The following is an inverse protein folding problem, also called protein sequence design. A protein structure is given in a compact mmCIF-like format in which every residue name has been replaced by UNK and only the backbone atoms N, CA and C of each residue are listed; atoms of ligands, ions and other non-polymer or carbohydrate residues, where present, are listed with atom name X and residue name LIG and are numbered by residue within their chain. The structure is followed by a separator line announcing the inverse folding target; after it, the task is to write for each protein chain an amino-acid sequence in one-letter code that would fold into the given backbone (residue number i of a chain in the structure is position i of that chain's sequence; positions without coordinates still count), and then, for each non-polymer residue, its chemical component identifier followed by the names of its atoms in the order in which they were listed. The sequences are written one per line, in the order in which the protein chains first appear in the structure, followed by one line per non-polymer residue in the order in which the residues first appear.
data_IF_440606294456
#
_entry.id   IF_440606294456
#
_cell.length_a   1.000
_cell.length_b   1.000
_cell.length_c   1.000
_cell.angle_alpha   90.00
_cell.angle_beta   90.00
_cell.angle_gamma   90.00
#
_symmetry.space_group_name_H-M   'P 1'
#
loop_
_entity.id
_entity.type
_entity.pdbx_description
1 polymer ?
#
# COMPACT_ATOMS: atom_id res chain seq x y z
N UNK A 1 -50.19 -34.48 23.26
CA UNK A 1 -49.46 -35.46 22.10
C UNK A 1 -49.31 -33.97 20.87
N UNK A 2 -48.70 -33.35 20.03
CA UNK A 2 -47.18 -33.36 20.07
C UNK A 2 -47.09 -31.99 19.49
N UNK A 3 -46.48 -31.48 19.85
CA UNK A 3 -45.05 -30.54 18.90
C UNK A 3 -45.26 -29.83 18.03
N UNK A 4 -45.10 -28.84 17.42
CA UNK A 4 -43.94 -27.95 18.36
C UNK A 4 -42.89 -28.05 17.42
N UNK A 5 -42.54 -27.24 16.11
CA UNK A 5 -41.36 -27.30 15.48
C UNK A 5 -41.12 -26.31 14.12
N UNK A 6 -41.46 -24.72 14.99
CA UNK A 6 -40.68 -23.79 14.17
C UNK A 6 -39.49 -23.89 13.81
N UNK A 7 -39.27 -24.50 12.21
CA UNK A 7 -37.87 -24.51 11.86
C UNK A 7 -37.23 -23.24 12.06
N UNK A 8 -35.62 -23.19 12.62
CA UNK A 8 -34.75 -22.40 12.44
C UNK A 8 -34.53 -22.25 11.97
N UNK A 9 -34.27 -20.71 11.77
CA UNK A 9 -33.65 -19.89 10.25
C UNK A 9 -32.23 -19.87 10.92
N UNK A 10 -31.05 -20.85 10.53
CA UNK A 10 -30.21 -20.61 10.33
C UNK A 10 -29.49 -19.55 9.82
N UNK A 11 -29.31 -18.22 10.82
CA UNK A 11 -28.51 -16.72 10.28
C UNK A 11 -27.40 -17.45 10.66
N UNK A 12 -26.88 -17.79 8.72
CA UNK A 12 -25.56 -17.40 9.05
C UNK A 12 -24.53 -16.66 9.54
N UNK A 13 -23.19 -16.93 9.82
CA UNK A 13 -22.52 -16.31 10.84
C UNK A 13 -22.16 -15.25 10.49
N UNK A 14 -22.65 -13.99 11.26
CA UNK A 14 -22.54 -12.59 11.15
C UNK A 14 -21.04 -12.55 11.73
N UNK A 15 -20.36 -11.80 10.87
CA UNK A 15 -18.90 -11.29 10.50
C UNK A 15 -18.73 -11.13 12.06
N UNK A 16 -17.81 -11.27 12.97
CA UNK A 16 -17.98 -10.91 14.50
C UNK A 16 -17.30 -9.06 14.24
N UNK A 17 -17.51 -8.22 15.17
CA UNK A 17 -17.39 -6.82 14.80
C UNK A 17 -15.97 -6.88 15.21
N UNK A 18 -14.96 -6.37 14.28
CA UNK A 18 -14.34 -6.16 15.17
C UNK A 18 -13.81 -5.89 15.88
N UNK A 19 -12.53 -6.54 16.75
CA UNK A 19 -12.24 -5.78 17.87
C UNK A 19 -11.22 -4.50 17.71
N UNK A 20 -11.31 -3.80 18.21
CA UNK A 20 -10.44 -2.45 18.14
C UNK A 20 -8.87 -2.63 18.01
N UNK A 21 -8.03 -3.81 18.52
CA UNK A 21 -6.83 -4.18 18.30
C UNK A 21 -6.59 -5.19 17.07
N UNK A 22 -8.03 -5.73 16.03
CA UNK A 22 -7.79 -6.19 15.19
C UNK A 22 -7.18 -4.79 14.06
N UNK A 23 -8.48 -3.45 14.23
CA UNK A 23 -8.14 -1.95 13.13
C UNK A 23 -6.73 -2.15 13.34
N UNK A 24 -6.03 -1.65 14.88
CA UNK A 24 -5.33 -0.91 14.89
C UNK A 24 -3.58 -1.72 15.05
N UNK A 25 -3.63 -2.71 14.47
CA UNK A 25 -2.95 -4.15 13.76
C UNK A 25 -3.02 -3.71 12.09
N UNK A 26 -4.01 -3.71 11.48
CA UNK A 26 -4.08 -3.54 10.53
C UNK A 26 -3.49 -1.63 10.17
N UNK A 27 -3.66 -1.13 10.76
CA UNK A 27 -3.33 0.05 10.36
C UNK A 27 -1.46 0.30 10.72
N UNK A 28 -0.99 -0.57 11.66
CA UNK A 28 0.21 -0.79 11.98
C UNK A 28 1.20 -0.99 11.21
N UNK A 29 1.04 -2.82 10.94
CA UNK A 29 1.26 -3.13 9.74
C UNK A 29 1.36 -2.24 8.48
N UNK A 30 -0.02 -1.50 7.95
CA UNK A 30 -0.03 -0.75 7.14
C UNK A 30 1.01 0.31 6.87
N UNK A 31 0.99 0.65 8.10
CA UNK A 31 1.92 1.86 8.11
C UNK A 31 3.63 1.24 8.08
N UNK A 32 4.10 -0.01 8.79
CA UNK A 32 5.30 0.01 8.33
C UNK A 32 5.10 -0.85 6.61
N UNK A 33 4.31 -1.00 6.00
CA UNK A 33 4.50 -1.74 4.65
C UNK A 33 4.79 -0.36 3.90
N UNK A 34 3.59 0.68 4.12
CA UNK A 34 3.89 2.16 3.25
C UNK A 34 5.32 2.48 3.26
N UNK A 35 5.41 2.91 4.56
CA UNK A 35 6.82 3.50 4.74
C UNK A 35 8.49 2.51 4.45
N UNK A 36 8.29 1.10 4.80
CA UNK A 36 9.16 0.63 3.98
C UNK A 36 9.17 0.46 2.36
N UNK A 37 7.76 0.54 2.02
CA UNK A 37 7.80 0.40 0.15
C UNK A 37 8.53 1.94 0.13
N UNK A 38 7.97 3.38 0.51
CA UNK A 38 8.48 3.80 -0.16
C UNK A 38 10.21 4.19 0.20
N UNK A 39 10.62 4.26 1.14
CA UNK A 39 11.80 3.62 1.46
C UNK A 39 12.95 2.80 0.28
N UNK A 40 12.37 2.00 0.10
CA UNK A 40 12.94 1.09 -0.97
C UNK A 40 12.96 1.66 -2.18
N UNK A 41 11.69 2.25 -2.42
CA UNK A 41 11.64 3.06 -4.08
C UNK A 41 12.57 4.06 -4.20
N UNK A 42 12.80 4.76 -2.92
CA UNK A 42 13.75 6.21 -3.10
C UNK A 42 15.04 5.26 -3.35
N UNK A 43 15.30 4.46 -2.26
CA UNK A 43 16.69 3.70 -2.42
C UNK A 43 16.88 2.97 -3.65
N UNK A 44 15.90 2.51 -4.54
CA UNK A 44 16.14 1.52 -5.85
C UNK A 44 16.07 3.49 -6.87
N UNK A 45 15.38 4.10 -6.51
CA UNK A 45 16.16 5.54 -7.74
C UNK A 45 15.78 4.99 -9.45
N UNK A 46 14.26 4.46 -9.35
CA UNK A 46 13.71 4.56 -10.54
C UNK A 46 14.76 3.80 -11.45
N UNK A 47 15.24 2.78 -11.40
CA UNK A 47 15.45 1.88 -13.01
C UNK A 47 14.45 1.76 -13.85
N UNK A 48 14.22 2.42 -13.87
CA UNK A 48 13.12 2.44 -15.61
C UNK A 48 13.53 4.35 -16.36
N UNK A 49 14.10 4.57 -16.39
CA UNK A 49 14.53 5.59 -17.30
C UNK A 49 15.95 5.67 -18.40
N UNK A 50 16.37 5.49 -19.03
CA UNK A 50 17.56 6.03 -19.90
C UNK A 50 17.96 7.31 -20.61
N UNK A 51 18.42 8.14 -20.56
CA UNK A 51 18.40 9.66 -21.06
C UNK A 51 18.76 10.66 -19.99
N UNK A 52 20.01 10.67 -19.06
CA UNK A 52 20.71 12.14 -19.11
C UNK A 52 22.11 11.55 -19.09
N UNK A 53 23.27 11.65 -19.53
CA UNK A 53 24.71 11.19 -19.34
C UNK A 53 24.85 12.49 -18.04
N UNK A 54 25.05 12.43 -16.80
CA UNK A 54 26.33 13.51 -16.37
C UNK A 54 27.71 12.74 -15.47
N UNK A 55 28.44 12.61 -16.26
CA UNK A 55 29.82 12.22 -15.84
C UNK A 55 30.13 12.79 -14.16
N UNK A 56 30.77 12.63 -13.70
CA UNK A 56 31.42 13.06 -12.37
C UNK A 56 31.21 13.20 -10.86
N UNK A 57 32.13 12.09 -10.54
CA UNK A 57 32.78 12.92 -8.97
C UNK A 57 31.75 12.48 -7.59
N UNK A 58 32.41 11.14 -7.41
CA UNK A 58 32.06 10.68 -6.36
C UNK A 58 32.65 11.74 -5.21
N UNK A 59 31.88 12.38 -4.37
CA UNK A 59 32.10 13.16 -3.02
C UNK A 59 31.13 12.88 -2.07
N UNK A 60 31.71 12.26 -0.42
CA UNK A 60 31.18 11.86 0.37
C UNK A 60 30.92 13.07 1.36
N UNK A 61 30.04 13.45 1.84
CA UNK A 61 29.31 14.20 3.17
C UNK A 61 27.98 14.11 3.51
N UNK A 62 28.73 13.45 4.83
CA UNK A 62 27.54 13.23 5.95
C UNK A 62 26.97 14.40 6.38
N UNK A 63 25.51 13.91 6.34
CA UNK A 63 24.38 14.71 7.45
C UNK A 63 23.50 14.06 7.85
N UNK A 64 24.28 13.51 8.77
CA UNK A 64 22.90 12.77 9.93
C UNK A 64 22.02 13.78 10.22
N UNK A 65 20.84 13.91 9.27
CA UNK A 65 19.89 14.56 10.24
C UNK A 65 19.08 13.14 11.23
N UNK A 66 19.46 13.26 12.19
CA UNK A 66 18.52 12.24 12.78
C UNK A 66 17.57 12.47 13.21
N UNK A 67 16.21 12.26 11.80
CA UNK A 67 14.95 12.10 12.22
C UNK A 67 14.48 10.91 13.11
N UNK A 68 14.85 11.38 14.26
CA UNK A 68 14.00 10.51 15.83
C UNK A 68 12.35 10.92 15.66
N UNK A 69 11.69 9.37 15.12
CA UNK A 69 10.32 9.47 15.38
C UNK A 69 10.12 8.19 13.95
N UNK A 70 11.27 7.19 13.80
CA UNK A 70 10.84 6.28 13.08
C UNK A 70 10.66 4.81 14.43
N UNK A 71 8.91 5.01 14.56
CA UNK A 71 8.60 3.45 15.85
C UNK A 71 9.03 2.30 15.37
N UNK A 72 9.88 1.64 15.95
CA UNK A 72 10.77 0.41 15.85
C UNK A 72 9.12 -0.40 16.09
N UNK A 73 8.83 -1.22 14.38
CA UNK A 73 8.19 -1.83 14.41
C UNK A 73 8.98 -2.83 14.23
N UNK A 74 8.79 -4.08 14.89
CA UNK A 74 9.68 -5.42 14.90
C UNK A 74 9.57 -5.67 13.18
N UNK A 75 10.86 -5.26 12.77
CA UNK A 75 10.89 -6.75 11.46
C UNK A 75 10.78 -8.43 11.43
N UNK A 76 9.33 -8.42 12.54
CA UNK A 76 8.87 -9.89 11.91
C UNK A 76 8.52 -10.50 10.93
N UNK A 77 9.56 -11.52 10.91
CA UNK A 77 9.54 -12.17 9.05
C UNK A 77 8.40 -11.99 8.36
N UNK A 78 7.10 -11.93 8.81
CA UNK A 78 6.11 -11.66 8.15
C UNK A 78 6.01 -10.56 7.91
N UNK A 79 6.17 -9.54 8.34
CA UNK A 79 6.05 -8.11 7.66
C UNK A 79 7.05 -7.93 6.68
N UNK A 80 8.53 -8.68 6.61
CA UNK A 80 9.40 -8.90 5.74
C UNK A 80 8.74 -9.09 4.52
N UNK A 81 8.32 -10.09 4.46
CA UNK A 81 7.66 -11.40 3.72
C UNK A 81 6.63 -10.10 2.96
N UNK A 82 5.66 -9.39 3.41
CA UNK A 82 4.79 -8.75 3.52
C UNK A 82 5.37 -7.47 2.20
N UNK A 83 6.14 -6.91 2.94
CA UNK A 83 7.03 -6.05 1.90
C UNK A 83 7.45 -6.49 0.53
N UNK A 84 8.12 -7.66 0.45
CA UNK A 84 8.58 -8.37 -0.44
C UNK A 84 7.38 -8.85 -1.69
N UNK A 85 6.48 -9.26 -1.02
CA UNK A 85 5.29 -9.69 -1.49
C UNK A 85 4.50 -8.33 -2.41
N UNK A 86 4.66 -7.32 -1.61
CA UNK A 86 4.20 -5.98 -2.14
C UNK A 86 4.75 -5.32 -3.14
N UNK A 87 6.28 -5.95 -3.04
CA UNK A 87 7.25 -4.95 -4.11
C UNK A 87 6.84 -5.92 -5.38
N UNK A 88 6.86 -6.88 -5.44
CA UNK A 88 6.14 -7.88 -6.00
C UNK A 88 4.83 -7.83 -7.37
N UNK A 89 4.22 -7.34 -6.82
CA UNK A 89 2.55 -6.71 -7.53
C UNK A 89 3.22 -5.33 -7.93
N UNK A 90 4.24 -4.94 -7.31
CA UNK A 90 4.43 -3.82 -7.92
C UNK A 90 5.04 -3.53 -9.13
N UNK A 91 5.90 -4.24 -9.07
CA UNK A 91 6.78 -4.44 -10.24
C UNK A 91 5.97 -5.24 -11.31
N UNK A 92 5.53 -6.17 -11.31
CA UNK A 92 3.92 -6.55 -12.33
C UNK A 92 3.11 -5.38 -12.84
N UNK A 93 2.65 -4.81 -11.82
CA UNK A 93 1.80 -3.31 -12.32
C UNK A 93 2.36 -2.28 -12.58
N UNK A 94 4.06 -2.11 -12.34
CA UNK A 94 4.77 -1.05 -13.41
C UNK A 94 4.89 -1.43 -14.33
N UNK A 95 5.19 -2.74 -14.80
CA UNK A 95 4.81 -3.25 -16.29
C UNK A 95 3.83 -2.40 -17.39
N UNK A 96 2.92 -2.19 -16.82
CA UNK A 96 1.68 -1.52 -17.46
C UNK A 96 1.67 -0.08 -17.45
N UNK A 97 1.82 0.20 -18.77
CA UNK A 97 2.21 1.44 -19.29
C UNK A 97 1.03 2.84 -18.98
N UNK A 98 -0.55 2.10 -18.81
CA UNK A 98 -1.53 3.03 -18.42
C UNK A 98 -1.57 3.19 -16.88
N UNK A 99 -1.22 2.80 -15.96
CA UNK A 99 -0.74 2.85 -14.42
C UNK A 99 0.99 3.95 -14.60
N UNK A 100 1.39 4.27 -15.02
CA UNK A 100 2.29 4.61 -15.40
C UNK A 100 2.49 6.02 -15.76
N UNK A 101 1.44 6.33 -17.28
CA UNK A 101 0.30 7.35 -17.20
C UNK A 101 -0.39 8.42 -16.54
N UNK A 102 -0.88 7.77 -15.73
CA UNK A 102 -1.75 7.77 -14.51
C UNK A 102 -0.86 8.40 -13.45
N UNK A 103 0.56 8.40 -13.19
CA UNK A 103 0.94 8.57 -12.72
C UNK A 103 2.03 9.84 -12.63
N UNK A 104 2.23 10.04 -14.31
CA UNK A 104 3.02 11.12 -15.34
C UNK A 104 1.76 12.47 -14.39
N UNK A 105 0.66 11.93 -14.64
CA UNK A 105 -0.57 13.34 -14.55
C UNK A 105 -0.48 13.91 -13.15
N UNK A 106 0.31 13.48 -12.23
CA UNK A 106 0.59 13.64 -10.71
C UNK A 106 1.27 15.65 -10.36
N UNK A 107 1.38 16.10 -11.31
CA UNK A 107 2.05 17.32 -11.02
C UNK A 107 0.73 18.17 -11.07
N UNK A 108 0.59 18.47 -9.45
CA UNK A 108 -0.22 19.51 -8.90
C UNK A 108 0.04 20.14 -8.01
N UNK A 109 0.01 21.98 -7.67
CA UNK A 109 0.79 22.66 -6.70
C UNK A 109 0.57 22.33 -5.58
N UNK A 110 -0.70 20.86 -4.96
CA UNK A 110 -0.71 20.47 -3.61
C UNK A 110 -0.63 18.96 -3.38
N UNK A 111 0.37 18.43 -3.06
CA UNK A 111 0.76 16.64 -3.13
C UNK A 111 -1.10 16.02 -2.64
N UNK A 112 -1.73 16.32 -1.37
CA UNK A 112 -2.01 16.13 -0.71
C UNK A 112 -3.64 15.73 -1.60
N UNK A 113 -3.66 17.10 -2.00
CA UNK A 113 -4.89 17.36 -3.25
C UNK A 113 -5.27 16.00 -3.98
N UNK A 114 -3.90 16.21 -4.77
CA UNK A 114 -3.75 15.05 -6.10
C UNK A 114 -3.37 13.82 -5.60
N UNK A 115 -2.85 13.55 -4.44
CA UNK A 115 -3.65 12.08 -3.53
C UNK A 115 -4.94 12.06 -3.26
N UNK A 116 -5.09 12.84 -3.00
CA UNK A 116 -7.29 12.49 -2.57
C UNK A 116 -7.53 11.97 -3.80
N UNK A 117 -7.68 13.15 -5.02
CA UNK A 117 -7.94 12.80 -6.34
C UNK A 117 -7.63 11.69 -6.81
N UNK A 118 -6.39 11.19 -7.13
CA UNK A 118 -6.23 9.73 -7.70
C UNK A 118 -6.49 8.73 -7.06
N UNK A 119 -6.73 8.98 -5.53
CA UNK A 119 -7.24 8.02 -4.50
C UNK A 119 -8.99 7.41 -5.16
N UNK A 120 -9.46 8.23 -5.23
CA UNK A 120 -11.15 8.18 -5.45
C UNK A 120 -11.21 7.68 -6.81
N UNK A 121 -10.36 7.54 -7.84
CA UNK A 121 -10.23 7.28 -9.11
C UNK A 121 -9.90 5.71 -9.05
N UNK A 122 -9.27 5.66 -8.47
CA UNK A 122 -7.95 4.10 -8.67
C UNK A 122 -8.82 3.46 -7.73
N UNK A 123 -10.17 3.81 -7.22
CA UNK A 123 -10.96 3.04 -6.05
C UNK A 123 -12.68 3.06 -6.34
N UNK A 124 -12.76 4.02 -7.35
CA UNK A 124 -14.14 4.09 -7.91
C UNK A 124 -14.73 2.69 -7.97
N UNK A 125 -14.17 2.13 -8.79
CA UNK A 125 -14.45 0.73 -9.22
C UNK A 125 -14.94 -0.34 -8.27
N UNK A 126 -13.99 -0.31 -7.05
CA UNK A 126 -13.67 -1.29 -6.13
C UNK A 126 -12.38 -1.45 -5.55
N UNK A 127 -12.22 -2.24 -4.61
CA UNK A 127 -10.93 -2.33 -3.75
C UNK A 127 -10.50 -3.79 -4.32
N UNK A 128 -9.30 -3.69 -4.28
CA UNK A 128 -8.38 -5.25 -4.68
C UNK A 128 -7.20 -4.86 -4.07
N UNK A 129 -5.90 -5.79 -3.60
CA UNK A 129 -4.56 -5.75 -3.02
C UNK A 129 -3.74 -4.91 -4.28
N UNK A 130 -4.16 -4.68 -5.80
CA UNK A 130 -2.98 -4.51 -6.13
C UNK A 130 -3.44 -2.65 -6.41
N UNK A 131 -4.75 -2.46 -6.38
CA UNK A 131 -4.80 -1.07 -5.96
C UNK A 131 -4.37 -0.62 -4.79
N UNK A 132 -4.78 -1.03 -3.86
CA UNK A 132 -3.96 -0.79 -2.39
C UNK A 132 -2.29 -0.36 -3.12
N UNK A 133 -1.78 -1.54 -3.70
CA UNK A 133 -0.16 -1.26 -4.21
C UNK A 133 -0.15 0.08 -4.60
N UNK A 134 -1.30 -0.10 -6.19
CA UNK A 134 -0.81 1.41 -6.90
C UNK A 134 -1.33 2.57 -5.92
N UNK A 135 -1.99 2.81 -4.56
CA UNK A 135 -2.21 3.56 -4.03
C UNK A 135 -0.69 3.85 -3.18
N UNK A 136 -0.09 3.00 -3.01
CA UNK A 136 1.03 3.09 -2.10
C UNK A 136 2.34 3.92 -3.41
N UNK A 137 1.95 3.91 -4.60
CA UNK A 137 3.38 3.81 -5.18
C UNK A 137 2.57 5.05 -5.65
N UNK A 138 1.06 5.78 -5.77
CA UNK A 138 0.99 6.91 -5.68
C UNK A 138 1.61 8.14 -4.61
N UNK A 139 1.18 7.93 -3.60
CA UNK A 139 1.93 8.30 -2.41
C UNK A 139 4.01 8.45 -2.42
N UNK A 140 4.10 7.29 -2.31
CA UNK A 140 5.52 7.55 -3.29
C UNK A 140 5.72 8.56 -4.37
N UNK A 141 5.18 8.74 -5.14
CA UNK A 141 4.93 9.32 -6.53
C UNK A 141 4.93 11.00 -5.70
N UNK A 142 4.10 11.01 -5.26
CA UNK A 142 3.59 12.85 -4.95
C UNK A 142 4.90 13.22 -3.67
N UNK A 143 5.34 12.28 -2.83
CA UNK A 143 6.46 12.57 -1.58
C UNK A 143 7.87 12.80 -2.69
N UNK A 144 7.77 11.57 -3.99
CA UNK A 144 9.58 11.93 -4.40
C UNK A 144 9.63 12.83 -5.59
N UNK A 145 8.45 13.67 -5.50
CA UNK A 145 8.14 15.19 -6.70
C UNK A 145 7.64 16.16 -5.36
N UNK A 146 8.01 16.24 -4.61
CA UNK A 146 7.54 17.17 -3.67
C UNK A 146 9.19 17.78 -2.55
N UNK A 147 8.91 18.84 -1.78
CA UNK A 147 9.85 18.86 -0.63
C UNK A 147 9.71 18.18 0.62
N UNK A 148 10.69 17.27 1.29
CA UNK A 148 11.11 16.28 2.13
C UNK A 148 9.88 16.76 3.30
N UNK A 149 9.44 18.22 3.50
CA UNK A 149 8.37 18.07 4.29
C UNK A 149 7.12 17.55 4.33
N UNK A 150 6.71 17.29 3.06
CA UNK A 150 5.64 16.40 2.51
C UNK A 150 5.59 15.46 2.74
N UNK A 151 6.35 14.27 3.25
CA UNK A 151 6.76 12.71 3.94
C UNK A 151 6.20 12.54 4.89
N UNK A 152 5.97 13.52 6.07
CA UNK A 152 4.94 13.01 7.35
C UNK A 152 3.65 13.43 6.48
N UNK A 153 3.07 14.78 5.78
CA UNK A 153 1.99 15.18 5.51
C UNK A 153 1.31 13.92 4.88
N UNK A 154 1.78 13.41 3.79
CA UNK A 154 1.57 12.63 2.42
C UNK A 154 1.13 11.08 3.60
N UNK A 155 1.87 10.76 4.31
CA UNK A 155 2.14 9.22 4.98
C UNK A 155 1.03 9.53 6.10
N UNK A 156 0.62 10.36 6.74
CA UNK A 156 -0.35 10.69 7.93
C UNK A 156 -1.86 10.73 6.92
N UNK A 157 -1.68 11.31 5.66
CA UNK A 157 -3.28 11.15 5.22
C UNK A 157 -3.26 9.81 4.50
N UNK A 158 -2.46 9.37 4.17
CA UNK A 158 -2.56 8.38 3.74
C UNK A 158 -2.68 6.60 4.38
N UNK A 159 -2.56 6.93 5.71
CA UNK A 159 -2.91 6.23 6.97
C UNK A 159 -4.19 6.40 7.45
N UNK A 160 -4.59 8.10 6.92
CA UNK A 160 -6.07 7.98 7.43
C UNK A 160 -7.02 7.35 6.71
N UNK A 161 -6.73 7.36 4.72
CA UNK A 161 -7.24 7.15 4.33
C UNK A 161 -7.61 5.47 4.24
N UNK A 162 -6.64 4.79 4.23
CA UNK A 162 -6.20 3.52 4.75
C UNK A 162 -7.57 3.26 6.12
N UNK A 163 -7.09 3.54 7.16
CA UNK A 163 -8.55 3.51 8.23
C UNK A 163 -9.63 3.81 7.61
N UNK A 164 -10.15 4.89 6.85
CA UNK A 164 -11.49 4.89 6.71
C UNK A 164 -11.67 4.07 5.73
N UNK A 165 -11.46 3.87 4.78
CA UNK A 165 -11.63 3.17 3.24
C UNK A 165 -11.07 2.02 3.31
N UNK A 166 -10.05 1.76 3.61
CA UNK A 166 -9.36 0.19 3.54
C UNK A 166 -9.47 -0.87 4.40
N UNK A 167 -9.09 -0.56 5.74
CA UNK A 167 -9.56 -1.16 6.67
C UNK A 167 -10.53 -2.60 6.80
N UNK A 168 -11.62 -1.83 6.74
CA UNK A 168 -12.96 -3.00 6.16
C UNK A 168 -12.88 -4.03 5.99
N UNK A 169 -12.51 -3.59 4.45
CA UNK A 169 -12.00 -4.95 3.65
C UNK A 169 -10.59 -5.50 3.66
N UNK A 170 -9.92 -4.96 4.07
CA UNK A 170 -8.17 -5.61 4.41
C UNK A 170 -8.96 -6.29 5.80
N UNK A 171 -9.99 -6.08 6.37
CA UNK A 171 -10.45 -6.90 7.72
C UNK A 171 -10.97 -8.38 7.42
N UNK A 172 -12.09 -8.04 6.20
CA UNK A 172 -12.60 -9.01 5.82
C UNK A 172 -11.92 -10.30 4.72
N UNK A 173 -10.79 -9.52 4.22
CA UNK A 173 -9.82 -10.13 3.93
C UNK A 173 -8.69 -11.37 4.51
N UNK A 174 -8.92 -11.32 6.06
CA UNK A 174 -8.41 -12.06 7.20
C UNK A 174 -6.93 -11.31 7.00
N UNK A 175 -6.92 -9.68 6.53
CA UNK A 175 -5.51 -8.80 7.04
C UNK A 175 -4.92 -8.98 5.76
N UNK A 176 -3.70 -8.25 6.47
CA UNK A 176 -3.03 -8.30 5.12
C UNK A 176 -2.16 -9.45 4.68
N UNK A 177 -2.03 -10.49 5.64
CA UNK A 177 -1.52 -12.12 5.57
C UNK A 177 -2.26 -12.48 3.82
N UNK A 178 -3.44 -12.14 3.75
CA UNK A 178 -3.90 -12.27 2.46
C UNK A 178 -3.89 -11.80 1.11
N UNK A 179 -2.91 -10.68 0.97
CA UNK A 179 -1.78 -10.54 0.02
C UNK A 179 -1.16 -11.61 -0.70
N UNK A 180 -0.51 -11.63 0.66
CA UNK A 180 0.05 -13.33 0.03
C UNK A 180 -0.35 -14.07 -0.78
N UNK A 181 -1.21 -14.29 -0.61
CA UNK A 181 -1.97 -15.33 -0.94
C UNK A 181 -2.20 -14.87 -2.76
N UNK A 182 -2.90 -13.68 -2.30
CA UNK A 182 -3.51 -13.15 -3.77
C UNK A 182 -1.83 -12.98 -4.96
N UNK A 183 -0.59 -12.86 -4.31
CA UNK A 183 0.36 -12.52 -5.69
C UNK A 183 0.47 -14.13 -5.56
N UNK A 184 1.08 -14.95 -4.73
CA UNK A 184 1.23 -16.49 -5.27
C UNK A 184 -0.31 -16.73 -6.28
N UNK A 185 -1.42 -16.46 -6.35
CA UNK A 185 -2.20 -17.04 -7.72
C UNK A 185 -2.27 -15.83 -8.57
N UNK A 186 -1.50 -14.71 -8.39
CA UNK A 186 -1.08 -13.74 -9.57
C UNK A 186 -0.36 -14.85 -10.81
N UNK A 187 0.55 -14.87 -10.04
CA UNK A 187 1.93 -15.71 -10.45
C UNK A 187 1.37 -16.91 -11.21
N UNK A 188 0.16 -17.82 -10.64
CA UNK A 188 -0.23 -18.84 -11.59
C UNK A 188 -1.01 -18.80 -11.97
N UNK A 189 -1.49 -18.00 -13.33
CA UNK A 189 -2.80 -17.28 -14.05
C UNK A 189 -1.85 -17.37 -15.18
N UNK A 190 -0.68 -16.98 -15.02
CA UNK A 190 0.37 -16.75 -16.92
C UNK A 190 1.08 -17.86 -17.51
N UNK A 191 0.57 -19.11 -16.60
CA UNK A 191 1.23 -20.34 -16.96
C UNK A 191 0.16 -21.63 -17.79
N UNK A 192 -1.04 -21.29 -17.94
CA UNK A 192 -1.99 -21.95 -18.91
C UNK A 192 -2.30 -21.50 -19.76
N UNK A 193 -1.93 -20.21 -20.06
CA UNK A 193 -2.37 -20.03 -22.10
C UNK A 193 -1.14 -20.51 -23.22
#
# INVERSE_FOLDING_TARGET
MAEGEARGWQTAPRPSPATSGDIDNIIRIGKALLVGFIKTLMQQGTACHPQVTCVGQQDREDTSVEEHGVTDVPDSPQVTSLKECMLRIWQELSNNPEITRMVESVAGENPLQVLAEVSEHVFATGINWGRIVVFFYFAFRVIAQSSPEWFKLVINWALTFLRNRLVAWIQEQGGWVAMLSYSLSSSRSIEND
#
